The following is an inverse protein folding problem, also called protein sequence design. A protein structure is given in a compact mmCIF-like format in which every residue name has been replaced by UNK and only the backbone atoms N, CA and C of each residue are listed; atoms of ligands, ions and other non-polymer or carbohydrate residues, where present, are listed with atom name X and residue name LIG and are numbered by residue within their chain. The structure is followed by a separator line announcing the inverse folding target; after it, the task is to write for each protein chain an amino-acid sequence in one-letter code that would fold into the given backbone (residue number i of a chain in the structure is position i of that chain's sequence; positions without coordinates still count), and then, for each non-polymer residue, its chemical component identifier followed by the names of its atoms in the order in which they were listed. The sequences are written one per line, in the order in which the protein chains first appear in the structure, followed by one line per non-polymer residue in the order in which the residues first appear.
data_IF_502075844930
#
_entry.id   IF_502075844930
#
_cell.length_a   1.000
_cell.length_b   1.000
_cell.length_c   1.000
_cell.angle_alpha   90.00
_cell.angle_beta   90.00
_cell.angle_gamma   90.00
#
_symmetry.space_group_name_H-M   'P 1'
#
loop_
_entity.id
_entity.type
_entity.pdbx_description
1 polymer ?
#
# COMPACT_ATOMS: atom_id res chain seq x y z
N UNK A 1 10.21 -10.98 -2.02
CA UNK A 1 9.81 -11.63 -0.15
C UNK A 1 8.50 -11.20 -0.72
N UNK A 2 7.45 -12.20 -0.39
CA UNK A 2 5.59 -12.16 -0.25
C UNK A 2 5.61 -11.01 1.18
N UNK A 3 4.40 -10.22 0.76
CA UNK A 3 3.66 -9.46 1.84
C UNK A 3 2.95 -10.53 2.87
N UNK A 4 3.28 -10.86 4.33
CA UNK A 4 2.52 -11.67 4.90
C UNK A 4 0.72 -11.23 5.24
N UNK A 5 0.29 -12.39 4.49
CA UNK A 5 -1.25 -12.68 4.48
C UNK A 5 -1.78 -13.14 6.08
N UNK A 6 -0.93 -13.29 6.80
CA UNK A 6 -1.73 -13.13 8.38
C UNK A 6 -1.01 -12.08 9.09
N UNK A 7 -1.95 -12.23 10.57
CA UNK A 7 -1.28 -11.73 11.78
C UNK A 7 0.19 -11.61 11.81
N UNK A 8 0.92 -10.87 12.10
CA UNK A 8 2.47 -10.95 12.82
C UNK A 8 2.82 -10.58 13.93
N UNK A 9 3.59 -11.72 14.49
CA UNK A 9 3.10 -11.53 16.04
C UNK A 9 4.99 -11.83 16.72
N UNK A 10 5.45 -10.72 17.51
CA UNK A 10 7.03 -10.69 17.93
C UNK A 10 6.74 -10.55 19.49
N UNK A 11 7.61 -10.72 20.25
CA UNK A 11 7.92 -10.61 21.79
C UNK A 11 8.99 -9.79 21.76
N UNK A 12 8.62 -8.77 22.56
CA UNK A 12 9.40 -7.72 23.29
C UNK A 12 9.32 -6.81 24.31
N UNK A 13 10.53 -7.08 25.74
CA UNK A 13 10.35 -6.52 26.63
C UNK A 13 9.64 -7.66 28.25
N UNK A 14 9.01 -9.19 27.42
CA UNK A 14 8.74 -9.71 27.84
C UNK A 14 6.94 -9.45 27.65
N UNK A 15 6.48 -8.72 26.76
CA UNK A 15 5.16 -8.85 25.84
C UNK A 15 4.90 -8.97 25.06
N UNK A 16 4.13 -9.56 24.17
CA UNK A 16 3.67 -10.50 22.87
C UNK A 16 3.26 -8.82 22.12
N UNK A 17 3.47 -8.59 20.80
CA UNK A 17 2.53 -7.70 19.83
C UNK A 17 2.03 -8.46 19.19
N UNK A 18 0.77 -7.88 18.11
CA UNK A 18 0.69 -8.83 17.18
C UNK A 18 -0.05 -7.56 16.05
N UNK A 19 0.77 -7.40 14.74
CA UNK A 19 0.20 -6.81 13.61
C UNK A 19 -0.80 -7.46 12.91
N UNK A 20 -1.97 -6.83 12.95
CA UNK A 20 -3.12 -7.32 12.18
C UNK A 20 -3.02 -7.09 10.45
N UNK A 21 -2.63 -7.19 9.30
CA UNK A 21 -3.22 -6.69 8.26
C UNK A 21 -4.56 -6.29 7.77
N UNK A 22 -5.15 -7.64 7.66
CA UNK A 22 -6.51 -7.56 7.44
C UNK A 22 -7.24 -7.74 8.50
N UNK A 23 -8.81 -7.19 8.15
CA UNK A 23 -9.70 -7.51 9.37
C UNK A 23 -10.37 -8.86 9.07
N UNK A 24 -10.31 -9.98 8.36
CA UNK A 24 -10.77 -11.04 8.29
C UNK A 24 -9.84 -12.08 9.28
N UNK A 25 -8.56 -11.46 9.18
CA UNK A 25 -7.82 -11.73 10.81
C UNK A 25 -8.31 -11.89 11.66
N UNK A 26 -8.88 -10.92 12.50
CA UNK A 26 -9.46 -10.56 13.32
C UNK A 26 -10.19 -11.56 14.04
N UNK A 27 -10.85 -12.62 13.42
CA UNK A 27 -11.55 -13.68 14.05
C UNK A 27 -10.51 -14.66 14.82
N UNK A 28 -9.99 -15.15 13.59
CA UNK A 28 -8.35 -15.73 13.88
C UNK A 28 -7.83 -15.38 15.05
N UNK A 29 -7.16 -14.25 14.94
CA UNK A 29 -6.16 -13.84 16.13
C UNK A 29 -7.14 -13.69 17.60
N UNK A 30 -8.26 -13.01 17.74
CA UNK A 30 -9.28 -13.57 18.97
C UNK A 30 -9.44 -14.31 19.49
N UNK A 31 -9.60 -15.46 18.57
CA UNK A 31 -9.47 -16.92 19.33
C UNK A 31 -8.64 -16.99 19.31
N UNK A 32 -7.06 -17.19 19.07
CA UNK A 32 -5.96 -17.54 19.45
C UNK A 32 -5.16 -16.81 21.05
N UNK A 33 -6.24 -15.47 21.22
CA UNK A 33 -5.67 -14.96 22.47
C UNK A 33 -6.94 -15.64 23.46
N UNK A 34 -7.72 -15.93 23.41
CA UNK A 34 -8.67 -16.40 24.22
C UNK A 34 -8.34 -17.65 24.36
N UNK A 35 -7.58 -18.32 23.71
CA UNK A 35 -7.09 -19.72 23.91
C UNK A 35 -6.06 -19.82 25.10
N UNK A 36 -5.33 -18.74 25.31
CA UNK A 36 -4.72 -18.68 26.61
C UNK A 36 -3.07 -19.60 25.81
N UNK A 37 -3.02 -18.94 24.92
CA UNK A 37 -1.64 -19.50 24.00
C UNK A 37 -0.57 -18.72 24.41
N UNK A 38 0.30 -19.17 25.53
CA UNK A 38 1.56 -18.65 25.32
C UNK A 38 2.15 -17.45 26.34
N UNK A 39 1.41 -16.66 26.97
CA UNK A 39 1.82 -15.34 27.44
C UNK A 39 1.45 -14.62 28.46
N UNK A 40 1.48 -15.03 30.08
CA UNK A 40 1.24 -14.01 30.97
C UNK A 40 0.66 -12.50 31.14
N UNK A 41 -0.24 -12.02 30.50
CA UNK A 41 -1.12 -10.39 30.33
C UNK A 41 -1.17 -10.65 29.05
N UNK A 42 -2.11 -9.32 28.88
CA UNK A 42 -2.89 -9.30 27.64
C UNK A 42 -1.66 -8.66 26.11
N UNK A 43 -1.77 -9.04 25.12
CA UNK A 43 -0.93 -8.77 24.22
C UNK A 43 -1.52 -7.38 23.53
N UNK A 44 -0.53 -6.69 23.28
CA UNK A 44 -0.30 -5.70 22.13
C UNK A 44 -0.96 -5.74 20.92
N UNK A 45 -1.93 -5.37 20.56
CA UNK A 45 -2.66 -5.41 18.84
C UNK A 45 -2.18 -3.91 18.46
N UNK A 46 -2.19 -4.29 16.83
CA UNK A 46 -1.84 -2.90 15.86
C UNK A 46 -2.59 -3.14 14.60
N UNK A 47 -1.75 -2.47 13.36
CA UNK A 47 -1.94 -2.93 12.56
C UNK A 47 -3.11 -2.42 11.46
N UNK A 48 -3.44 -1.83 10.39
CA UNK A 48 -4.54 -1.79 9.43
C UNK A 48 -5.88 -2.31 9.80
N UNK A 49 -5.94 -3.50 10.14
CA UNK A 49 -7.34 -4.17 10.58
C UNK A 49 -7.34 -3.80 11.96
N UNK A 50 -7.21 -3.39 13.11
CA UNK A 50 -7.12 -2.83 14.38
C UNK A 50 -7.49 -1.49 14.12
N UNK A 51 -6.55 -0.61 13.67
CA UNK A 51 -7.41 0.86 13.11
C UNK A 51 -8.76 0.66 12.83
N UNK A 52 -9.13 0.03 11.81
CA UNK A 52 -10.13 -0.28 10.98
C UNK A 52 -11.71 -0.64 11.85
N UNK A 53 -11.41 -1.74 13.00
CA UNK A 53 -12.22 -2.25 13.61
C UNK A 53 -11.69 -2.24 15.45
N UNK A 54 -11.13 -0.80 16.23
CA UNK A 54 -10.59 -1.19 17.05
C UNK A 54 -11.17 -1.73 18.31
N UNK A 55 -12.68 -1.72 18.30
CA UNK A 55 -13.22 -2.49 19.37
C UNK A 55 -13.37 -3.63 19.36
N UNK A 56 -12.78 -4.90 18.23
CA UNK A 56 -13.29 -5.90 18.25
C UNK A 56 -12.60 -6.67 18.90
N UNK A 57 -11.39 -6.03 19.60
CA UNK A 57 -10.33 -6.98 20.45
C UNK A 57 -9.97 -6.24 21.80
N UNK A 58 -10.65 -4.56 22.16
CA UNK A 58 -10.45 -3.96 23.03
C UNK A 58 -10.38 -4.22 24.38
N UNK A 59 -11.35 -5.88 24.70
CA UNK A 59 -11.97 -6.51 25.58
C UNK A 59 -11.06 -7.20 26.04
N UNK A 60 -10.04 -7.96 24.93
CA UNK A 60 -9.04 -9.15 25.24
C UNK A 60 -7.60 -8.70 25.17
N UNK A 61 -7.49 -8.00 24.48
CA UNK A 61 -6.04 -6.99 24.16
C UNK A 61 -5.81 -5.60 24.49
N UNK A 62 -4.90 -4.90 24.64
CA UNK A 62 -4.14 -3.54 24.57
C UNK A 62 -4.41 -3.14 23.50
N UNK A 63 -4.88 -2.07 22.78
CA UNK A 63 -4.87 -1.37 21.16
C UNK A 63 -3.92 -0.62 21.66
N UNK A 64 -2.80 -1.07 20.22
CA UNK A 64 -1.80 -0.14 19.80
C UNK A 64 -2.00 0.19 18.35
N UNK A 65 -1.52 1.76 18.72
CA UNK A 65 -1.83 2.66 17.73
C UNK A 65 -0.61 2.69 16.28
N UNK A 66 0.50 2.91 17.10
CA UNK A 66 1.72 3.22 16.19
C UNK A 66 2.89 2.87 17.13
N UNK A 67 3.09 1.05 16.75
CA UNK A 67 4.56 0.77 16.97
C UNK A 67 6.00 1.30 16.27
N UNK A 68 6.78 1.87 16.38
CA UNK A 68 7.76 2.27 15.63
C UNK A 68 8.50 0.83 15.27
N UNK A 69 8.80 0.75 14.19
CA UNK A 69 9.94 -0.21 12.93
C UNK A 69 8.55 -1.11 12.94
N UNK A 70 7.69 -1.45 12.97
CA UNK A 70 6.55 -2.65 12.47
C UNK A 70 6.62 -2.91 10.97
N UNK A 71 6.79 -1.82 10.04
CA UNK A 71 6.90 -1.93 8.76
C UNK A 71 8.40 -3.00 8.48
N UNK A 72 9.44 -2.47 8.92
CA UNK A 72 10.59 -3.56 8.73
C UNK A 72 11.10 -4.67 9.34
N UNK A 73 10.22 -4.81 10.50
CA UNK A 73 9.68 -6.20 11.08
C UNK A 73 8.70 -7.25 10.23
N UNK A 74 7.33 -6.81 9.44
CA UNK A 74 6.80 -7.49 8.48
C UNK A 74 8.03 -7.37 7.36
N UNK A 75 8.63 -6.31 6.83
CA UNK A 75 9.46 -6.89 5.31
C UNK A 75 10.37 -5.63 5.53
N UNK A 76 11.83 -6.11 5.76
CA UNK A 76 12.94 -5.17 6.57
C UNK A 76 13.26 -4.54 5.21
N UNK A 77 13.01 -4.67 4.16
CA UNK A 77 13.45 -4.01 2.43
C UNK A 77 12.29 -2.78 2.54
N UNK A 78 11.36 -3.12 3.08
CA UNK A 78 10.25 -1.66 3.07
C UNK A 78 10.15 -0.41 3.49
N UNK A 79 10.19 0.74 3.24
CA UNK A 79 10.35 1.86 3.76
C UNK A 79 9.00 2.56 3.45
N UNK A 80 8.67 3.80 4.13
CA UNK A 80 7.54 4.62 3.82
C UNK A 80 8.07 5.86 4.37
N UNK A 81 7.81 7.12 2.86
CA UNK A 81 8.95 8.57 3.41
C UNK A 81 7.45 9.52 3.24
N UNK A 82 6.25 8.88 3.30
CA UNK A 82 5.03 9.65 3.37
C UNK A 82 3.75 8.95 3.66
N UNK A 83 2.96 9.58 4.48
CA UNK A 83 1.85 8.60 5.36
C UNK A 83 0.62 9.69 5.02
N UNK A 84 -0.16 8.64 5.18
CA UNK A 84 -2.09 9.14 4.31
C UNK A 84 -1.44 9.35 2.71
N UNK A 85 -2.82 10.26 2.34
CA UNK A 85 -3.05 10.51 1.30
C UNK A 85 -3.65 11.66 0.93
N UNK A 86 -3.77 12.83 -0.09
CA UNK A 86 -4.35 13.97 -0.31
C UNK A 86 -5.77 13.34 -0.95
N UNK A 87 -6.14 11.87 -1.46
CA UNK A 87 -7.19 11.82 -2.23
C UNK A 87 -8.34 10.95 -0.84
N UNK A 88 -9.60 10.92 -1.35
CA UNK A 88 -10.80 10.37 -0.10
C UNK A 88 -11.26 9.44 -1.26
N UNK A 89 -10.62 8.43 -1.44
CA UNK A 89 -11.61 7.51 -2.66
C UNK A 89 -12.51 6.46 -1.24
N UNK A 90 -13.51 6.20 -1.82
CA UNK A 90 -14.44 5.93 -0.55
C UNK A 90 -14.07 4.47 -0.91
N UNK A 91 -13.66 3.43 -1.24
CA UNK A 91 -13.12 2.81 -1.27
C UNK A 91 -11.98 2.19 -0.15
N UNK A 92 -11.35 3.47 -0.13
CA UNK A 92 -9.99 3.39 0.37
C UNK A 92 -9.80 3.20 2.21
N UNK A 93 -8.82 2.16 2.53
CA UNK A 93 -9.25 2.42 4.06
C UNK A 93 -8.05 3.45 4.32
N UNK A 94 -7.25 3.89 3.56
CA UNK A 94 -5.81 5.32 3.90
C UNK A 94 -6.40 6.30 4.80
N UNK A 95 -7.34 6.76 4.35
CA UNK A 95 -7.98 7.92 5.21
C UNK A 95 -8.15 7.77 6.93
N UNK A 96 -8.86 6.33 7.14
CA UNK A 96 -9.62 5.84 8.27
C UNK A 96 -8.09 5.41 9.05
N UNK A 97 -7.25 4.91 8.49
CA UNK A 97 -6.09 3.95 9.00
C UNK A 97 -4.70 5.01 9.32
N UNK A 98 -4.35 6.40 8.35
CA UNK A 98 -3.33 6.84 8.28
C UNK A 98 -3.76 8.58 8.68
N UNK A 99 -4.52 9.13 8.18
CA UNK A 99 -5.18 10.29 8.41
C UNK A 99 -4.79 10.84 6.86
N UNK A 100 -4.38 12.47 7.44
CA UNK A 100 -3.95 13.18 6.68
C UNK A 100 -2.56 13.39 6.16
N UNK A 101 -2.42 13.74 4.38
CA UNK A 101 -0.79 13.31 4.17
C UNK A 101 0.13 14.11 4.84
N UNK A 102 1.10 13.45 4.97
CA UNK A 102 2.13 14.39 5.65
C UNK A 102 3.49 13.52 5.00
N UNK A 103 4.83 14.40 4.61
CA UNK A 103 5.99 14.26 4.40
C UNK A 103 6.50 13.65 5.67
N UNK A 104 7.66 12.58 5.56
CA UNK A 104 8.52 12.33 6.80
C UNK A 104 9.80 12.97 6.79
N UNK A 105 10.06 13.16 8.27
CA UNK A 105 11.41 14.08 7.89
C UNK A 105 12.82 13.31 7.78
N UNK A 106 12.77 11.74 8.23
CA UNK A 106 13.85 10.80 8.38
C UNK A 106 13.06 9.12 7.98
N UNK A 107 13.15 8.66 7.00
CA UNK A 107 13.41 7.16 7.18
C UNK A 107 14.16 6.26 6.69
N UNK A 108 14.66 4.92 6.74
CA UNK A 108 15.12 4.10 6.42
C UNK A 108 15.07 3.94 5.16
N UNK A 109 16.44 4.19 4.35
CA UNK A 109 16.76 3.75 2.86
C UNK A 109 16.79 3.04 2.71
N UNK A 110 15.25 1.76 2.17
CA UNK A 110 15.16 0.86 1.68
C UNK A 110 14.45 0.96 0.34
N UNK A 111 14.65 -0.20 -0.29
CA UNK A 111 14.26 -0.56 -1.87
C UNK A 111 12.77 -0.55 -1.85
N UNK A 112 11.77 -0.65 -1.07
CA UNK A 112 10.38 -0.99 -1.57
C UNK A 112 9.55 -0.13 -1.08
N UNK A 113 9.39 1.05 -1.43
CA UNK A 113 8.31 2.35 -1.11
C UNK A 113 6.84 1.60 -0.87
N UNK A 114 6.28 1.92 0.37
CA UNK A 114 5.23 1.92 0.78
C UNK A 114 4.37 3.01 0.88
N UNK A 115 4.50 4.37 0.40
CA UNK A 115 4.11 5.49 0.46
C UNK A 115 2.58 5.15 -0.71
N UNK A 116 1.50 5.23 0.22
CA UNK A 116 0.07 5.65 -0.85
C UNK A 116 -0.31 6.91 -1.64
N UNK A 117 0.86 7.73 -1.43
CA UNK A 117 0.74 8.76 -2.49
C UNK A 117 1.90 10.12 -2.40
N UNK A 118 2.91 9.18 -2.86
CA UNK A 118 4.32 9.84 -3.00
C UNK A 118 4.23 11.11 -4.21
N UNK A 119 3.56 10.91 -4.80
CA UNK A 119 3.44 11.69 -5.81
C UNK A 119 2.54 13.35 -6.12
N UNK A 120 2.52 13.11 -4.30
CA UNK A 120 1.57 14.27 -3.57
C UNK A 120 2.43 14.91 -2.74
N UNK A 121 3.52 14.47 -2.51
CA UNK A 121 4.86 15.11 -1.84
C UNK A 121 4.89 16.37 -2.38
N UNK A 122 5.44 17.26 -1.88
CA UNK A 122 6.55 18.25 -2.20
C UNK A 122 7.84 17.96 -3.16
N UNK A 123 8.03 19.19 -4.28
CA UNK A 123 9.10 18.50 -5.32
C UNK A 123 10.62 18.62 -3.98
N UNK A 124 10.71 19.15 -3.40
CA UNK A 124 11.78 18.93 -2.60
C UNK A 124 11.87 17.61 -1.52
N UNK A 125 11.19 16.91 -1.21
CA UNK A 125 10.74 15.82 -0.61
C UNK A 125 10.87 14.79 -1.43
N UNK A 126 9.75 14.84 -2.81
CA UNK A 126 10.34 14.05 -3.74
C UNK A 126 11.88 13.76 -4.61
N UNK A 127 11.83 14.75 -4.39
CA UNK A 127 13.73 14.71 -5.13
C UNK A 127 14.74 13.97 -3.94
N UNK A 128 14.26 14.54 -2.73
CA UNK A 128 15.35 13.60 -1.45
C UNK A 128 14.94 12.09 -1.89
N UNK A 129 13.46 11.93 -1.76
CA UNK A 129 13.10 10.21 -2.11
C UNK A 129 14.11 9.52 -3.12
N UNK A 130 13.79 10.11 -4.22
CA UNK A 130 14.33 9.75 -5.64
C UNK A 130 15.84 9.61 -5.81
N UNK A 131 16.86 10.47 -4.85
CA UNK A 131 17.90 10.41 -4.78
C UNK A 131 19.01 9.50 -3.84
N UNK A 132 17.63 9.52 -2.81
CA UNK A 132 18.31 8.27 -1.65
C UNK A 132 18.23 7.20 -2.51
N UNK A 133 16.88 6.79 -3.40
CA UNK A 133 16.59 5.32 -4.11
C UNK A 133 17.72 4.95 -5.37
N UNK A 134 18.60 5.88 -5.72
CA UNK A 134 19.65 5.36 -6.77
C UNK A 134 20.64 4.57 -6.25
N UNK A 135 20.86 4.29 -4.95
CA UNK A 135 22.13 3.08 -4.72
C UNK A 135 21.13 1.84 -4.69
N UNK A 136 19.66 1.95 -4.96
CA UNK A 136 19.12 0.60 -4.86
C UNK A 136 19.11 0.10 -6.19
N UNK A 137 19.21 -1.07 -6.19
CA UNK A 137 18.48 -2.25 -8.13
C UNK A 137 17.69 -2.56 -7.37
N UNK A 138 16.69 -2.36 -8.31
CA UNK A 138 14.82 -2.95 -8.16
C UNK A 138 14.12 -2.51 -7.30
N UNK A 139 14.32 -1.01 -7.47
CA UNK A 139 12.76 -0.44 -6.18
C UNK A 139 11.96 -0.69 -6.75
N UNK A 140 10.76 -1.25 -5.92
CA UNK A 140 9.63 -0.97 -6.06
C UNK A 140 8.19 -0.37 -5.07
N UNK A 141 7.66 0.71 -6.01
CA UNK A 141 6.55 1.35 -5.65
C UNK A 141 5.75 0.62 -5.44
N UNK A 142 5.55 0.11 -3.88
CA UNK A 142 4.69 -1.07 -4.15
C UNK A 142 2.99 -0.88 -3.88
N UNK A 143 2.81 0.33 -3.28
CA UNK A 143 1.38 1.18 -3.18
C UNK A 143 0.69 1.86 -4.29
N UNK A 144 1.48 1.90 -5.28
CA UNK A 144 0.88 2.63 -6.49
C UNK A 144 1.58 3.97 -6.69
N UNK A 145 1.37 4.46 -8.05
CA UNK A 145 1.64 6.18 -8.19
C UNK A 145 0.49 6.34 -8.00
N UNK A 146 -0.33 7.73 -7.88
CA UNK A 146 -1.48 8.04 -8.36
C UNK A 146 -1.50 8.59 -10.17
N UNK A 147 -1.85 8.30 -11.10
CA UNK A 147 -1.77 8.81 -12.14
C UNK A 147 -2.20 10.33 -12.35
N UNK A 148 -2.99 10.39 -11.72
CA UNK A 148 -3.91 11.85 -12.08
C UNK A 148 -2.82 13.13 -11.58
N UNK A 149 -1.69 12.39 -10.69
CA UNK A 149 -0.71 13.85 -10.15
C UNK A 149 0.64 13.23 -10.91
N UNK A 150 0.39 12.47 -11.82
CA UNK A 150 2.61 12.24 -12.94
C UNK A 150 2.25 13.43 -13.62
N UNK A 151 3.26 13.82 -14.36
CA UNK A 151 3.44 15.20 -13.93
C UNK A 151 5.38 14.42 -15.34
N UNK A 152 5.07 15.59 -16.59
CA UNK A 152 6.88 14.56 -17.09
C UNK A 152 7.74 14.75 -15.43
N UNK A 153 8.00 16.04 -14.85
CA UNK A 153 8.81 15.80 -14.09
C UNK A 153 9.11 14.69 -13.57
N UNK A 154 8.33 14.04 -12.57
CA UNK A 154 7.49 12.58 -12.00
C UNK A 154 8.13 12.02 -13.01
N UNK A 155 7.82 11.54 -13.98
CA UNK A 155 8.14 10.81 -14.65
C UNK A 155 10.00 10.30 -15.54
N UNK A 156 10.45 11.82 -15.49
CA UNK A 156 11.78 11.72 -15.72
C UNK A 156 12.72 11.66 -14.57
N UNK A 157 11.81 11.82 -13.52
CA UNK A 157 12.93 11.57 -11.88
C UNK A 157 12.75 9.82 -11.85
N UNK A 158 11.60 9.69 -12.38
CA UNK A 158 11.34 8.01 -11.64
C UNK A 158 12.36 7.12 -13.14
N UNK A 159 12.73 7.92 -13.95
CA UNK A 159 13.65 7.27 -14.84
C UNK A 159 15.16 6.68 -14.79
N UNK A 160 15.54 7.84 -13.83
CA UNK A 160 16.49 7.73 -13.41
C UNK A 160 16.80 6.16 -12.33
N UNK A 161 16.07 5.59 -11.91
CA UNK A 161 15.84 5.02 -10.95
C UNK A 161 15.63 3.54 -12.09
N UNK A 162 16.19 2.10 -11.62
CA UNK A 162 15.64 0.67 -11.73
C UNK A 162 14.95 0.05 -11.02
N UNK A 163 13.62 0.99 -11.34
CA UNK A 163 12.36 0.79 -10.50
C UNK A 163 11.34 0.13 -11.00
N UNK A 164 10.51 -0.91 -10.21
CA UNK A 164 8.92 -1.22 -10.79
C UNK A 164 8.14 -0.13 -10.59
N UNK A 165 7.41 0.36 -11.53
CA UNK A 165 6.20 1.22 -11.49
C UNK A 165 5.21 0.55 -11.41
N UNK A 166 4.06 1.18 -10.29
CA UNK A 166 2.64 0.29 -10.15
C UNK A 166 1.83 1.85 -10.12
N UNK A 167 1.14 1.93 -11.18
CA UNK A 167 -0.12 2.45 -11.34
C UNK A 167 -1.56 1.74 -10.67
N UNK A 168 -2.61 2.86 -10.76
CA UNK A 168 -3.61 2.38 -10.47
C UNK A 168 -5.42 2.45 -11.93
N UNK A 169 -5.96 1.76 -12.13
CA UNK A 169 -7.01 2.36 -12.62
C UNK A 169 -8.47 1.56 -12.05
N UNK A 170 -8.84 2.36 -11.07
CA UNK A 170 -10.10 1.83 -10.22
C UNK A 170 -11.54 2.07 -11.06
N UNK A 171 -11.79 3.37 -11.92
CA UNK A 171 -12.80 3.21 -12.61
C UNK A 171 -12.20 3.33 -14.08
N UNK A 172 -13.17 3.62 -14.67
CA UNK A 172 -13.12 3.97 -16.77
C UNK A 172 -13.20 4.98 -16.55
N UNK A 173 -14.49 6.06 -15.64
CA UNK A 173 -14.03 7.63 -16.04
C UNK A 173 -12.41 8.37 -15.94
N UNK A 174 -11.51 7.73 -14.79
CA UNK A 174 -9.98 7.84 -14.70
C UNK A 174 -9.30 7.75 -15.81
N UNK A 175 -9.52 6.47 -17.25
CA UNK A 175 -8.72 6.38 -18.40
C UNK A 175 -8.13 7.65 -18.63
N UNK A 176 -8.19 8.62 -19.03
CA UNK A 176 -7.97 9.74 -19.42
C UNK A 176 -6.30 9.90 -18.68
N UNK A 177 -6.39 9.67 -17.34
CA UNK A 177 -5.32 9.95 -16.03
C UNK A 177 -4.41 8.76 -16.65
N UNK A 178 -4.46 7.90 -16.54
CA UNK A 178 -3.80 6.38 -16.73
C UNK A 178 -2.82 6.61 -18.04
N UNK A 179 -3.63 6.89 -18.97
CA UNK A 179 -2.87 7.51 -20.44
C UNK A 179 -1.99 8.60 -20.65
N UNK A 180 -2.48 9.05 -19.75
CA UNK A 180 -1.46 10.35 -19.73
C UNK A 180 -0.24 9.95 -18.92
N UNK A 181 -0.36 9.30 -17.98
CA UNK A 181 0.28 9.07 -17.20
C UNK A 181 1.82 8.07 -17.73
N UNK A 182 0.95 6.77 -18.81
CA UNK A 182 1.63 5.93 -19.63
C UNK A 182 2.24 6.97 -20.39
N UNK A 183 1.80 7.47 -21.14
CA UNK A 183 2.52 8.49 -21.91
C UNK A 183 3.95 9.16 -21.46
N UNK A 184 3.64 9.81 -20.29
CA UNK A 184 5.05 10.64 -19.79
C UNK A 184 6.26 9.32 -19.09
N UNK A 185 5.56 8.42 -18.65
CA UNK A 185 6.56 7.60 -18.60
C UNK A 185 7.29 6.66 -19.92
N UNK A 186 6.28 6.38 -21.01
CA UNK A 186 7.38 6.41 -21.83
C UNK A 186 8.09 7.33 -22.64
N UNK A 187 7.48 8.26 -22.25
CA UNK A 187 8.63 9.39 -23.14
C UNK A 187 10.03 9.72 -22.12
N UNK A 188 9.61 9.74 -21.34
CA UNK A 188 11.12 9.30 -19.77
C UNK A 188 11.66 7.75 -20.06
N UNK A 189 11.36 7.45 -21.19
CA UNK A 189 12.19 6.11 -21.25
C UNK A 189 11.90 4.48 -20.57
N UNK A 190 10.45 4.74 -19.68
CA UNK A 190 10.61 3.45 -18.72
C UNK A 190 9.69 2.57 -19.70
N UNK A 191 10.03 1.55 -19.66
CA UNK A 191 9.64 -0.14 -20.76
C UNK A 191 8.37 -0.38 -19.72
N UNK A 192 7.40 -1.11 -20.84
CA UNK A 192 6.02 -1.24 -20.56
C UNK A 192 6.44 -2.78 -19.22
N UNK A 193 7.48 -3.48 -19.11
CA UNK A 193 7.51 -4.42 -18.71
C UNK A 193 8.10 -4.12 -17.26
N UNK A 194 8.62 -2.64 -17.17
CA UNK A 194 8.73 -2.05 -15.57
C UNK A 194 7.81 -1.18 -14.81
N UNK A 195 6.42 -1.41 -15.99
CA UNK A 195 4.95 -0.83 -15.11
C UNK A 195 4.12 -2.02 -14.92
N UNK A 196 3.30 -2.13 -14.02
CA UNK A 196 2.35 -2.89 -13.50
C UNK A 196 1.31 -1.91 -13.49
N UNK A 197 -0.22 -2.08 -13.60
CA UNK A 197 -1.21 -1.65 -12.82
C UNK A 197 -2.43 -2.35 -12.27
N UNK A 198 -2.64 -1.91 -11.14
CA UNK A 198 -3.52 -2.63 -10.33
C UNK A 198 -5.22 -1.77 -10.67
N UNK A 199 -5.74 -2.99 -10.88
CA UNK A 199 -7.62 -2.74 -10.85
C UNK A 199 -8.31 -3.15 -10.05
N UNK A 200 -9.08 -2.24 -9.53
CA UNK A 200 -10.43 -2.26 -8.48
C UNK A 200 -11.32 -3.23 -9.28
N UNK A 201 -11.47 -4.01 -8.78
CA UNK A 201 -12.86 -4.83 -9.01
C UNK A 201 -13.32 -4.99 -8.23
N UNK A 202 -15.44 -4.43 -8.72
CA UNK A 202 -16.31 -5.04 -7.66
C UNK A 202 -16.59 -4.14 -6.61
N UNK A 203 -16.27 -2.62 -6.88
CA UNK A 203 -16.47 -1.55 -6.31
C UNK A 203 -16.96 -0.67 -7.57
N UNK A 204 -18.67 -0.61 -7.66
CA UNK A 204 -19.29 0.38 -7.93
C UNK A 204 -19.09 0.45 -9.87
N UNK A 205 -18.34 -1.13 -10.31
CA UNK A 205 -18.35 -0.89 -11.70
C UNK A 205 -19.26 -2.65 -11.91
N UNK A 206 -19.64 -2.56 -13.43
CA UNK A 206 -19.51 -3.89 -13.67
C UNK A 206 -18.91 -4.79 -13.85
N UNK A 207 -19.12 -6.28 -14.16
CA UNK A 207 -18.40 -7.35 -14.66
C UNK A 207 -17.55 -6.73 -16.03
N UNK A 208 -18.33 -6.17 -16.81
CA UNK A 208 -17.94 -5.68 -18.47
C UNK A 208 -16.75 -4.31 -18.53
N UNK A 209 -17.04 -3.55 -17.31
CA UNK A 209 -16.49 -2.31 -16.76
C UNK A 209 -14.95 -2.75 -16.62
N UNK A 210 -15.11 -4.02 -15.81
CA UNK A 210 -13.59 -4.76 -15.00
C UNK A 210 -13.18 -5.11 -16.02
N UNK A 211 -13.40 -6.19 -16.96
CA UNK A 211 -13.27 -6.87 -18.37
C UNK A 211 -12.68 -5.80 -19.05
N UNK A 212 -13.04 -4.78 -19.42
CA UNK A 212 -12.75 -3.81 -20.33
C UNK A 212 -11.70 -3.35 -20.06
N UNK A 213 -11.13 -2.94 -18.65
CA UNK A 213 -10.11 -2.35 -17.78
C UNK A 213 -8.37 -3.21 -17.88
N UNK A 214 -8.95 -4.51 -17.77
CA UNK A 214 -8.39 -5.62 -17.88
C UNK A 214 -7.53 -5.94 -18.96
N UNK A 215 -8.43 -5.59 -20.16
CA UNK A 215 -8.31 -6.47 -21.70
C UNK A 215 -7.16 -5.08 -22.49
N UNK A 216 -7.92 -3.64 -22.05
CA UNK A 216 -7.50 -2.44 -22.52
C UNK A 216 -5.75 -2.49 -22.20
N UNK A 217 -5.28 -3.16 -20.93
CA UNK A 217 -4.03 -2.82 -20.29
C UNK A 217 -3.11 -3.88 -21.03
N UNK A 218 -3.88 -5.31 -20.76
CA UNK A 218 -3.26 -6.35 -21.51
C UNK A 218 -2.89 -6.14 -23.06
N UNK A 219 -3.95 -5.96 -23.75
CA UNK A 219 -3.87 -6.34 -24.97
C UNK A 219 -3.79 -5.13 -26.12
N UNK A 220 -4.16 -3.63 -25.39
CA UNK A 220 -3.92 -2.75 -26.23
C UNK A 220 -2.92 -2.08 -25.40
N UNK A 221 -2.53 -1.55 -24.61
CA UNK A 221 -1.43 -0.88 -23.85
C UNK A 221 -0.41 -2.05 -23.40
N UNK A 222 -0.19 -3.38 -23.19
CA UNK A 222 0.77 -3.94 -22.98
C UNK A 222 1.74 -4.07 -22.29
N UNK A 223 0.07 -3.64 -21.10
CA UNK A 223 0.95 -3.65 -19.54
C UNK A 223 -0.06 -4.81 -18.84
N UNK A 224 0.49 -5.19 -17.60
CA UNK A 224 0.26 -6.50 -16.41
C UNK A 224 -0.43 -5.81 -15.53
N UNK A 225 -1.97 -6.10 -15.95
CA UNK A 225 -2.88 -5.72 -14.84
C UNK A 225 -2.87 -6.74 -13.09
N UNK A 226 -2.67 -6.20 -12.82
CA UNK A 226 -2.70 -7.27 -11.08
C UNK A 226 -4.17 -6.16 -10.32
N UNK A 227 -5.30 -7.67 -10.82
CA UNK A 227 -6.65 -7.19 -10.42
C UNK A 227 -7.05 -7.57 -9.19
N UNK A 228 -7.38 -6.48 -8.36
CA UNK A 228 -7.87 -6.81 -6.86
C UNK A 228 -9.41 -6.55 -6.37
N UNK A 229 -9.63 -7.20 -5.91
CA UNK A 229 -11.34 -7.44 -5.49
C UNK A 229 -11.25 -6.78 -4.19
N UNK A 230 -12.64 -6.19 -4.98
CA UNK A 230 -13.16 -5.09 -3.77
C UNK A 230 -13.48 -6.14 -2.34
N UNK A 231 -12.85 -5.56 -1.35
CA UNK A 231 -13.97 -6.27 0.10
C UNK A 231 -13.81 -5.25 0.78
N UNK A 232 -15.40 -5.31 1.29
CA UNK A 232 -15.51 -4.27 2.03
C UNK A 232 -14.83 -4.22 3.67
N UNK A 233 -14.44 -2.81 3.57
CA UNK A 233 -13.22 -2.33 4.89
C UNK A 233 -13.17 -2.91 6.47
N UNK A 234 -14.48 -3.36 6.61
CA UNK A 234 -14.88 -4.22 7.68
C UNK A 234 -15.33 -5.64 8.16
N UNK A 235 -15.33 -6.24 6.65
CA UNK A 235 -15.48 -7.42 6.54
C UNK A 235 -14.60 -8.27 7.70
N UNK A 236 -15.00 -9.24 8.04
CA UNK A 236 -14.11 -10.53 8.37
C UNK A 236 -14.62 -11.59 7.77
N UNK A 237 -14.98 -11.91 6.35
CA UNK A 237 -14.92 -12.83 5.38
C UNK A 237 -14.09 -12.00 4.38
N UNK A 238 -13.21 -13.19 3.78
CA UNK A 238 -12.46 -12.81 2.40
C UNK A 238 -13.09 -13.38 1.27
#
# INVERSE_FOLDING_TARGET
MDWPKRAYRWQENGREYISIPFTYNLPEVRQSILEGNLFTGRPVVGGPAVKLMPDYLADIADIGTDIPGVLQRVNPLATRTTVGCVNRCPFCAVPTIEGEFRELQDWPNLPIVCDNNLLAASKPHFDKVIDRLKVHKGVDFNQGLDARLMTQYHADRLAELDAKIRLAWDNTSTERYLLSALTKLRKAGIPRNRIQCYVLIGFNDTPEDALYRLETLRHSLGINPNPMRYTPLCSLER
#
